data_IF_162393423389
#
_entry.id   IF_162393423389
#
_cell.length_a   1.000
_cell.length_b   1.000
_cell.length_c   1.000
_cell.angle_alpha   90.00
_cell.angle_beta   90.00
_cell.angle_gamma   90.00
#
_symmetry.space_group_name_H-M   'P 1'
#
loop_
_entity.id
_entity.type
_entity.pdbx_description
1 polymer ?
#
# COMPACT_ATOMS: atom_id res chain seq x y z
N UNK A 1 -32.76 -14.64 -3.69
CA UNK A 1 -31.57 -14.62 -4.38
C UNK A 1 -31.12 -15.78 -4.70
N UNK A 2 -30.07 -15.85 -5.99
CA UNK A 2 -29.20 -16.91 -5.96
C UNK A 2 -27.77 -16.73 -6.21
N UNK A 3 -27.46 -18.07 -5.37
CA UNK A 3 -25.74 -17.48 -5.87
C UNK A 3 -24.98 -18.85 -6.78
N UNK A 4 -24.39 -18.19 -7.55
CA UNK A 4 -23.39 -19.35 -8.49
C UNK A 4 -22.15 -19.38 -7.55
N UNK A 5 -21.42 -20.67 -7.47
CA UNK A 5 -20.07 -20.91 -7.23
C UNK A 5 -19.52 -21.50 -8.75
N UNK A 6 -18.69 -20.65 -9.34
CA UNK A 6 -17.46 -20.84 -10.40
C UNK A 6 -15.69 -21.23 -9.46
N UNK A 7 -15.18 -22.02 -10.32
CA UNK A 7 -13.92 -23.17 -9.85
C UNK A 7 -13.44 -22.47 -10.52
N UNK A 8 -11.93 -21.58 -10.73
CA UNK A 8 -11.23 -21.50 -12.07
C UNK A 8 -9.95 -21.99 -11.58
N UNK A 9 -10.51 -22.89 -13.18
CA UNK A 9 -8.72 -23.95 -12.81
C UNK A 9 -7.44 -22.91 -13.77
N UNK A 10 -8.06 -21.96 -14.32
CA UNK A 10 -6.27 -20.96 -14.84
C UNK A 10 -6.71 -19.07 -14.42
N UNK A 11 -5.77 -18.79 -13.77
CA UNK A 11 -5.55 -17.43 -13.28
C UNK A 11 -6.13 -16.53 -14.36
N UNK A 12 -5.93 -16.89 -15.86
CA UNK A 12 -5.95 -15.96 -16.92
C UNK A 12 -7.72 -16.30 -17.03
N UNK A 13 -8.20 -16.81 -16.89
CA UNK A 13 -9.81 -16.55 -17.01
C UNK A 13 -10.41 -15.75 -16.06
N UNK A 14 -9.52 -15.58 -15.08
CA UNK A 14 -10.34 -14.54 -13.52
C UNK A 14 -10.63 -13.44 -14.24
N UNK A 15 -9.52 -12.66 -15.15
CA UNK A 15 -9.81 -11.17 -15.38
C UNK A 15 -10.91 -11.36 -16.57
N UNK A 16 -10.80 -12.31 -17.40
CA UNK A 16 -11.91 -12.09 -18.34
C UNK A 16 -13.94 -12.36 -17.65
N UNK A 17 -13.84 -13.63 -16.91
CA UNK A 17 -15.07 -13.71 -16.16
C UNK A 17 -15.31 -12.48 -15.54
N UNK A 18 -14.44 -11.73 -14.55
CA UNK A 18 -14.65 -10.75 -14.32
C UNK A 18 -15.48 -9.51 -15.12
N UNK A 19 -14.41 -9.62 -16.44
CA UNK A 19 -14.81 -8.41 -17.07
C UNK A 19 -16.16 -8.83 -17.66
N UNK A 20 -16.90 -9.86 -18.02
CA UNK A 20 -18.39 -10.67 -18.33
C UNK A 20 -19.18 -10.28 -17.47
N UNK A 21 -19.04 -10.53 -15.63
CA UNK A 21 -19.60 -10.76 -15.02
C UNK A 21 -20.64 -9.17 -14.65
N UNK A 22 -19.16 -8.21 -15.22
CA UNK A 22 -19.75 -6.70 -14.89
C UNK A 22 -20.25 -6.20 -15.83
N UNK A 23 -19.81 -6.36 -16.76
CA UNK A 23 -20.67 -5.64 -18.30
C UNK A 23 -22.28 -6.64 -17.90
N UNK A 24 -22.54 -7.89 -17.37
CA UNK A 24 -23.72 -8.14 -17.60
C UNK A 24 -24.21 -7.48 -16.33
N UNK A 25 -23.51 -6.98 -15.61
CA UNK A 25 -24.31 -6.21 -14.53
C UNK A 25 -24.63 -6.99 -13.19
N UNK A 26 -23.64 -8.14 -13.38
CA UNK A 26 -23.68 -9.13 -11.54
C UNK A 26 -23.01 -8.55 -10.39
N UNK A 27 -23.36 -8.90 -9.72
CA UNK A 27 -22.43 -9.05 -8.57
C UNK A 27 -21.98 -10.03 -7.81
N UNK A 28 -20.39 -10.03 -7.97
CA UNK A 28 -20.03 -11.21 -7.65
C UNK A 28 -18.43 -10.78 -6.53
N UNK A 29 -18.06 -11.90 -5.90
CA UNK A 29 -17.15 -12.03 -4.82
C UNK A 29 -15.94 -12.82 -5.33
N UNK A 30 -14.91 -12.75 -5.42
CA UNK A 30 -13.55 -13.59 -5.51
C UNK A 30 -13.41 -14.41 -4.45
N UNK A 31 -13.61 -15.56 -4.01
CA UNK A 31 -12.76 -16.08 -3.23
C UNK A 31 -11.92 -16.82 -3.58
N UNK A 32 -10.75 -16.27 -3.56
CA UNK A 32 -9.78 -16.59 -3.71
C UNK A 32 -8.86 -17.46 -2.41
N UNK A 33 -8.79 -18.73 -1.85
CA UNK A 33 -8.14 -19.56 -1.03
C UNK A 33 -6.60 -19.42 -0.71
N UNK A 34 -6.28 -18.09 -1.47
CA UNK A 34 -4.99 -17.52 -1.27
C UNK A 34 -4.88 -16.37 -0.90
N UNK A 35 -5.54 -15.45 -0.07
CA UNK A 35 -5.45 -14.79 1.03
C UNK A 35 -5.10 -15.86 2.09
N UNK A 36 -4.35 -16.17 2.27
CA UNK A 36 -3.80 -16.42 3.22
C UNK A 36 -3.49 -14.83 4.13
N UNK A 37 -5.10 -14.26 4.81
CA UNK A 37 -4.27 -14.35 6.19
C UNK A 37 -3.25 -14.92 6.98
N UNK A 38 -2.51 -15.03 6.47
CA UNK A 38 -1.18 -15.69 7.11
C UNK A 38 -1.19 -14.94 8.17
N UNK A 39 -1.14 -15.16 9.21
CA UNK A 39 -0.25 -14.17 10.48
C UNK A 39 1.09 -13.94 9.50
N UNK A 40 1.21 -12.72 10.05
CA UNK A 40 2.55 -12.23 9.38
C UNK A 40 3.56 -12.70 10.36
N UNK A 41 4.61 -13.04 9.73
CA UNK A 41 5.33 -13.97 10.94
C UNK A 41 5.89 -12.78 11.87
N UNK A 42 6.72 -13.78 13.02
CA UNK A 42 7.32 -12.42 13.91
C UNK A 42 7.70 -11.70 13.82
N UNK A 43 9.02 -12.12 12.94
CA UNK A 43 10.02 -11.54 12.35
C UNK A 43 10.02 -10.05 11.10
N UNK A 44 8.59 -10.12 10.91
CA UNK A 44 7.60 -9.52 9.86
C UNK A 44 6.99 -8.11 10.63
N UNK A 45 6.40 -8.77 11.44
CA UNK A 45 5.83 -7.84 12.60
C UNK A 45 6.73 -6.96 13.48
N UNK A 46 7.79 -7.78 13.75
CA UNK A 46 8.67 -6.76 14.34
C UNK A 46 9.75 -5.55 13.18
N UNK A 47 9.53 -6.17 11.72
CA UNK A 47 10.02 -5.51 11.54
C UNK A 47 8.87 -3.93 10.52
N UNK A 48 7.66 -4.66 10.75
CA UNK A 48 6.82 -3.36 10.27
C UNK A 48 6.44 -2.37 11.90
N UNK A 49 6.77 -2.81 13.38
CA UNK A 49 6.58 -2.25 13.92
C UNK A 49 7.44 -1.42 14.32
N UNK A 50 9.03 -1.77 13.76
CA UNK A 50 9.81 -0.90 13.64
C UNK A 50 10.20 0.62 13.07
N UNK A 51 9.27 -0.17 12.00
CA UNK A 51 9.28 1.10 10.80
C UNK A 51 7.95 2.39 11.10
N UNK A 52 7.17 1.58 11.74
CA UNK A 52 6.09 2.44 12.15
C UNK A 52 6.53 3.31 13.60
N UNK A 53 7.50 2.78 14.25
CA UNK A 53 7.85 3.52 15.39
C UNK A 53 9.11 4.60 14.91
N UNK A 54 9.75 4.16 13.43
CA UNK A 54 10.55 5.62 13.56
C UNK A 54 9.68 6.26 12.41
N UNK A 55 8.90 6.67 12.27
CA UNK A 55 7.53 7.25 11.22
C UNK A 55 7.51 8.23 12.76
N UNK A 56 6.57 7.25 13.43
CA UNK A 56 5.92 8.09 14.94
C UNK A 56 6.98 8.86 15.56
N UNK A 57 8.69 8.28 15.43
CA UNK A 57 9.20 9.17 16.37
C UNK A 57 9.78 10.20 15.37
N UNK A 58 9.52 10.56 14.28
CA UNK A 58 9.86 11.35 13.28
C UNK A 58 11.32 10.79 12.58
N UNK A 59 11.89 10.22 12.83
CA UNK A 59 13.17 9.24 12.02
C UNK A 59 13.55 8.99 10.99
N UNK A 60 11.87 8.67 10.37
CA UNK A 60 11.74 8.73 8.68
C UNK A 60 10.87 10.13 8.09
N UNK A 61 12.11 10.91 7.86
CA UNK A 61 11.81 12.17 6.69
C UNK A 61 11.00 11.48 5.65
N UNK A 62 9.73 12.49 4.95
CA UNK A 62 9.71 12.32 3.79
C UNK A 62 10.36 12.98 3.39
N UNK A 63 10.37 12.73 1.69
CA UNK A 63 10.90 13.20 0.85
C UNK A 63 10.61 15.28 0.93
N UNK A 64 9.27 15.15 0.96
CA UNK A 64 8.59 16.83 1.31
C UNK A 64 9.41 17.01 2.55
N UNK A 65 9.65 16.80 3.23
CA UNK A 65 10.02 17.30 4.49
C UNK A 65 11.52 17.52 4.46
N UNK A 66 12.04 16.33 3.73
CA UNK A 66 13.70 16.28 3.83
C UNK A 66 14.38 17.75 3.08
N UNK A 67 13.19 18.21 1.77
CA UNK A 67 13.10 19.44 0.79
C UNK A 67 13.18 20.70 1.23
N UNK A 68 11.56 20.77 2.51
CA UNK A 68 11.61 22.13 3.32
C UNK A 68 12.55 22.38 4.25
N UNK A 69 13.08 21.83 4.53
CA UNK A 69 14.40 21.53 5.44
C UNK A 69 15.51 21.81 4.79
N UNK A 70 15.96 22.04 3.94
CA UNK A 70 16.64 22.26 2.76
C UNK A 70 16.55 23.69 2.59
N UNK A 71 15.57 23.93 2.00
CA UNK A 71 15.17 24.97 2.05
C UNK A 71 15.06 26.25 2.49
N UNK A 72 14.89 25.99 3.92
CA UNK A 72 14.85 26.89 5.05
C UNK A 72 16.14 27.19 5.39
N UNK A 73 17.07 25.75 5.28
CA UNK A 73 18.56 25.99 5.88
C UNK A 73 19.47 26.89 4.82
N UNK A 74 19.05 26.91 3.34
CA UNK A 74 19.40 27.47 2.60
C UNK A 74 19.34 29.13 2.80
N UNK A 75 17.86 29.45 3.08
CA UNK A 75 16.97 30.85 3.19
C UNK A 75 18.04 31.81 4.74
N UNK A 76 17.93 30.60 5.71
CA UNK A 76 18.79 31.02 6.52
C UNK A 76 20.22 31.15 6.52
N UNK A 77 20.84 30.40 5.38
CA UNK A 77 22.26 30.77 5.36
C UNK A 77 22.34 31.94 3.99
N UNK A 78 21.43 32.35 3.33
CA UNK A 78 21.43 33.44 2.26
C UNK A 78 21.48 34.66 3.48
N UNK A 79 20.50 34.48 4.50
CA UNK A 79 20.18 35.88 5.65
C UNK A 79 21.86 36.08 6.10
N UNK A 80 22.33 34.81 6.54
CA UNK A 80 24.18 35.33 7.66
C UNK A 80 24.95 35.25 6.63
N UNK A 81 25.18 35.21 5.57
CA UNK A 81 26.22 35.35 4.68
C UNK A 81 25.70 35.89 3.39
N UNK A 82 24.56 36.12 3.08
CA UNK A 82 24.31 37.12 2.03
C UNK A 82 24.27 38.54 2.36
N UNK A 83 25.56 39.26 3.46
CA UNK A 83 25.75 40.94 3.50
C UNK A 83 26.84 40.83 3.13
#
# INVERSE_FOLDING_TARGET
MTTIKIEIEQDNDVSLLTRVLTDLGFKFILENEELESGELSEREMIGINAGLKDVREGRVFSQKYAQSRIEDKISQLRVKYGS
#
